data_IF_762315583052
#
_entry.id   IF_762315583052
#
_cell.length_a   1.000
_cell.length_b   1.000
_cell.length_c   1.000
_cell.angle_alpha   90.00
_cell.angle_beta   90.00
_cell.angle_gamma   90.00
#
_symmetry.space_group_name_H-M   'P 1'
#
loop_
_entity.id
_entity.type
_entity.pdbx_description
1 polymer ?
#
# COMPACT_ATOMS: atom_id res chain seq x y z
N UNK A 1 -11.82 -23.40 -13.66
CA UNK A 1 -11.34 -22.09 -13.63
C UNK A 1 -10.82 -21.92 -12.50
N UNK A 2 -9.26 -21.64 -12.31
CA UNK A 2 -8.78 -21.42 -11.11
C UNK A 2 -8.76 -20.65 -10.17
N UNK A 3 -9.58 -20.51 -9.02
CA UNK A 3 -9.67 -19.36 -8.50
C UNK A 3 -8.58 -18.69 -8.44
N UNK A 4 -8.96 -17.30 -8.91
CA UNK A 4 -7.62 -16.12 -8.78
C UNK A 4 -7.62 -16.22 -7.21
N UNK A 5 -6.36 -16.51 -6.56
CA UNK A 5 -5.98 -16.03 -4.70
C UNK A 5 -5.85 -14.44 -5.24
N UNK A 6 -6.90 -13.94 -3.78
CA UNK A 6 -6.60 -12.89 -3.89
C UNK A 6 -5.27 -11.56 -3.51
N UNK A 7 -5.43 -11.14 -4.25
CA UNK A 7 -4.05 -9.85 -4.39
C UNK A 7 -4.19 -9.22 -3.28
N UNK A 8 -3.61 -9.37 -2.11
CA UNK A 8 -3.39 -8.61 -0.75
C UNK A 8 -3.28 -7.71 -1.50
N UNK A 9 -3.56 -6.31 -1.29
CA UNK A 9 -3.67 -4.78 -1.21
C UNK A 9 -3.53 -4.50 -0.30
N UNK A 10 -1.78 -3.82 0.85
CA UNK A 10 -1.97 -4.03 2.09
C UNK A 10 -1.66 -2.16 1.67
N UNK A 11 -2.17 -1.31 2.83
CA UNK A 11 -2.08 0.19 2.98
C UNK A 11 -1.07 0.54 4.01
N UNK A 12 -0.45 1.67 4.14
CA UNK A 12 0.53 1.46 5.15
C UNK A 12 0.63 3.36 5.30
N UNK A 13 0.48 3.46 6.66
CA UNK A 13 0.85 5.12 6.76
C UNK A 13 2.31 5.63 7.61
N UNK A 14 3.07 6.20 6.40
CA UNK A 14 4.46 6.25 7.21
C UNK A 14 4.83 7.46 7.47
N UNK A 15 5.13 7.66 8.91
CA UNK A 15 4.92 9.14 9.15
C UNK A 15 6.52 9.78 8.58
N UNK A 16 6.83 10.63 7.83
CA UNK A 16 8.18 11.26 7.43
C UNK A 16 8.96 11.97 8.03
N UNK A 17 8.13 13.19 8.48
CA UNK A 17 8.39 14.28 9.43
C UNK A 17 7.42 14.52 10.38
N UNK A 18 7.83 15.92 10.99
CA UNK A 18 6.80 15.69 12.71
C UNK A 18 5.12 15.71 12.20
N UNK A 19 5.00 16.87 11.19
CA UNK A 19 3.41 16.88 10.74
C UNK A 19 3.48 16.13 9.24
N UNK A 20 4.19 15.54 8.66
CA UNK A 20 4.34 14.98 7.03
C UNK A 20 4.28 13.64 6.95
N UNK A 21 3.03 13.21 6.21
CA UNK A 21 3.20 11.54 6.30
C UNK A 21 2.82 11.30 4.85
N UNK A 22 3.23 10.27 4.48
CA UNK A 22 3.19 9.46 3.09
C UNK A 22 2.35 7.57 3.15
N UNK A 23 1.18 8.14 2.52
CA UNK A 23 0.20 6.67 2.50
C UNK A 23 0.99 5.87 1.09
N UNK A 24 1.40 5.17 1.82
CA UNK A 24 2.01 3.91 0.40
C UNK A 24 0.76 2.80 0.36
N UNK A 25 0.58 2.43 -1.10
CA UNK A 25 0.23 1.02 -1.07
C UNK A 25 0.57 0.22 -1.87
N UNK A 26 0.89 -0.70 -1.45
CA UNK A 26 1.72 -2.42 -2.14
C UNK A 26 0.95 -3.33 -2.44
N UNK A 27 1.29 -3.80 -3.65
CA UNK A 27 0.45 -5.59 -3.48
C UNK A 27 1.63 -6.63 -3.76
N UNK A 28 1.22 -7.28 -2.58
CA UNK A 28 2.09 -8.87 -2.71
C UNK A 28 1.51 -9.50 -3.58
N UNK A 29 2.22 -9.90 -4.51
CA UNK A 29 2.43 -10.82 -5.75
C UNK A 29 1.95 -12.66 -4.75
N UNK A 30 1.09 -13.16 -5.81
CA UNK A 30 0.72 -14.39 -5.10
C UNK A 30 2.02 -15.17 -4.56
N UNK A 31 1.98 -16.32 -3.58
CA UNK A 31 3.01 -16.73 -2.65
C UNK A 31 3.74 -17.99 -3.84
N UNK A 32 2.96 -18.16 -5.27
CA UNK A 32 3.77 -18.94 -6.23
C UNK A 32 4.65 -18.03 -7.78
N UNK A 33 4.07 -17.09 -7.52
CA UNK A 33 4.88 -15.77 -8.17
C UNK A 33 6.37 -15.26 -7.62
N UNK A 34 6.60 -15.63 -6.33
CA UNK A 34 7.75 -15.45 -6.46
C UNK A 34 8.24 -13.91 -6.74
N UNK A 35 7.42 -12.86 -6.67
CA UNK A 35 7.64 -11.67 -6.88
C UNK A 35 7.79 -10.78 -5.76
N UNK A 36 8.60 -9.82 -5.66
CA UNK A 36 8.80 -8.94 -4.75
C UNK A 36 7.43 -8.42 -4.56
N UNK A 37 7.12 -8.11 -2.95
CA UNK A 37 6.66 -7.21 -3.31
C UNK A 37 6.56 -5.66 -3.95
N UNK A 38 5.47 -4.90 -4.84
CA UNK A 38 5.65 -3.99 -5.14
C UNK A 38 4.83 -3.41 -4.96
N UNK A 39 5.68 -1.95 -5.06
CA UNK A 39 4.80 -0.65 -4.87
C UNK A 39 3.88 -0.07 -6.09
N UNK A 40 2.69 -0.09 -5.97
CA UNK A 40 1.51 0.58 -6.73
C UNK A 40 1.12 1.58 -6.66
N UNK A 41 1.29 2.52 -5.62
CA UNK A 41 0.86 3.76 -5.52
C UNK A 41 0.67 4.75 -4.32
N UNK A 42 1.95 6.00 -3.96
CA UNK A 42 1.95 6.45 -2.99
C UNK A 42 0.99 7.86 -2.94
N UNK A 43 1.04 8.61 -1.80
CA UNK A 43 0.27 9.86 -1.49
C UNK A 43 1.78 10.50 -0.50
N UNK A 44 2.06 11.80 -0.82
CA UNK A 44 2.57 12.71 0.28
C UNK A 44 2.20 14.00 0.31
N UNK A 45 2.62 14.40 1.45
CA UNK A 45 1.81 15.78 1.83
C UNK A 45 0.51 15.15 3.04
N UNK A 46 0.81 14.25 3.20
CA UNK A 46 -0.65 14.24 4.37
C UNK A 46 -0.49 14.18 5.99
N UNK A 47 -1.30 14.77 6.05
CA UNK A 47 -1.76 15.32 7.45
C UNK A 47 -1.61 13.69 8.96
N UNK A 48 -1.07 14.13 10.00
CA UNK A 48 -1.61 12.59 10.76
C UNK A 48 -3.16 12.46 10.64
N UNK A 49 -4.04 13.53 10.54
CA UNK A 49 -5.48 13.17 10.49
C UNK A 49 -6.34 12.79 8.70
N UNK A 50 -5.23 12.68 7.99
CA UNK A 50 -6.19 12.01 6.95
C UNK A 50 -6.49 11.18 7.12
N UNK A 51 -7.47 10.85 6.69
CA UNK A 51 -8.01 9.04 6.50
C UNK A 51 -7.55 8.63 5.19
N UNK A 52 -7.05 7.25 5.63
CA UNK A 52 -6.42 6.44 4.71
C UNK A 52 -7.39 5.98 3.36
N UNK A 53 -7.84 6.85 2.88
CA UNK A 53 -8.67 7.13 1.86
C UNK A 53 -8.45 5.96 0.61
N UNK A 54 -9.52 4.91 0.39
CA UNK A 54 -9.09 3.75 -0.57
C UNK A 54 -8.94 4.74 -2.19
N UNK A 55 -7.42 4.34 -2.83
CA UNK A 55 -7.23 5.11 -3.97
C UNK A 55 -8.18 4.18 -5.06
#
# INVERSE_FOLDING_TARGET
ERPHLPLTGLSFQVQVDEDEFVHIRVFESLPHESKPVALTSYQTNKGRHDELAEF
#
